data_IF_827741401579
#
_entry.id   IF_827741401579
#
_cell.length_a   1.000
_cell.length_b   1.000
_cell.length_c   1.000
_cell.angle_alpha   90.00
_cell.angle_beta   90.00
_cell.angle_gamma   90.00
#
_symmetry.space_group_name_H-M   'P 1'
#
loop_
_entity.id
_entity.type
_entity.pdbx_description
1 polymer ?
#
# COMPACT_ATOMS: atom_id res chain seq x y z
N UNK A 1 -45.43 -16.30 -4.44
CA UNK A 1 -44.49 -15.53 -4.15
C UNK A 1 -43.14 -15.87 -3.41
N UNK A 2 -42.20 -15.50 -3.84
CA UNK A 2 -40.91 -15.97 -3.15
C UNK A 2 -40.28 -17.20 -3.94
N UNK A 3 -39.59 -17.11 -5.15
CA UNK A 3 -38.88 -17.87 -6.05
C UNK A 3 -37.74 -17.60 -5.46
N UNK A 4 -36.89 -18.50 -4.54
CA UNK A 4 -34.99 -18.02 -4.45
C UNK A 4 -34.36 -18.21 -5.69
N UNK A 5 -33.75 -17.12 -6.46
CA UNK A 5 -33.20 -16.80 -7.47
C UNK A 5 -31.77 -16.92 -7.23
N UNK A 6 -31.10 -18.43 -7.46
CA UNK A 6 -29.62 -19.09 -6.89
C UNK A 6 -29.15 -18.74 -8.23
N UNK A 7 -29.62 -18.37 -9.69
CA UNK A 7 -29.23 -18.50 -10.54
C UNK A 7 -28.66 -17.30 -11.69
N UNK A 8 -28.37 -16.31 -10.81
CA UNK A 8 -27.88 -15.32 -12.05
C UNK A 8 -26.87 -14.36 -11.91
N UNK A 9 -25.67 -14.94 -10.47
CA UNK A 9 -24.83 -13.75 -10.24
C UNK A 9 -23.89 -13.52 -11.29
N UNK A 10 -23.57 -12.30 -11.52
CA UNK A 10 -22.88 -11.39 -12.73
C UNK A 10 -21.54 -12.37 -12.80
N UNK A 11 -21.10 -12.51 -14.39
CA UNK A 11 -19.96 -13.04 -14.65
C UNK A 11 -18.89 -12.53 -14.16
N UNK A 12 -17.77 -13.09 -13.86
CA UNK A 12 -15.99 -12.29 -13.67
C UNK A 12 -15.65 -11.28 -14.74
N UNK A 13 -15.44 -10.99 -14.49
CA UNK A 13 -15.10 -9.44 -15.51
C UNK A 13 -16.32 -8.56 -15.84
N UNK A 14 -17.43 -8.77 -14.91
CA UNK A 14 -18.64 -7.76 -15.34
C UNK A 14 -18.45 -6.78 -14.36
N UNK A 15 -19.03 -5.66 -15.09
CA UNK A 15 -19.38 -4.20 -14.29
C UNK A 15 -20.84 -4.28 -13.70
N UNK A 16 -21.04 -3.90 -12.41
CA UNK A 16 -22.28 -3.99 -11.92
C UNK A 16 -22.27 -2.50 -11.05
N UNK A 17 -24.01 -2.21 -10.78
CA UNK A 17 -23.98 -1.39 -9.90
C UNK A 17 -24.24 -1.92 -8.83
N UNK A 18 -24.50 -1.36 -7.52
CA UNK A 18 -24.95 -1.70 -6.46
C UNK A 18 -25.13 0.01 -5.31
N UNK A 19 -25.54 -0.23 -4.76
CA UNK A 19 -26.09 1.19 -3.61
C UNK A 19 -25.23 1.13 -2.66
N UNK A 20 -25.20 2.20 -2.36
CA UNK A 20 -23.66 1.93 -1.35
C UNK A 20 -23.91 1.45 0.35
N UNK A 21 -25.08 1.50 0.23
CA UNK A 21 -25.44 0.48 1.68
C UNK A 21 -25.28 -1.05 1.26
N UNK A 22 -25.37 -1.34 0.25
CA UNK A 22 -24.82 -2.74 0.17
C UNK A 22 -23.72 -3.47 0.50
N UNK A 23 -22.81 -2.37 0.32
CA UNK A 23 -21.24 -2.39 0.65
C UNK A 23 -20.80 -3.30 2.21
N UNK A 24 -21.95 -2.47 3.23
CA UNK A 24 -22.26 -3.25 4.38
C UNK A 24 -22.86 -5.12 4.14
N UNK A 25 -23.36 -5.44 3.45
CA UNK A 25 -23.65 -6.77 3.04
C UNK A 25 -22.27 -7.44 2.29
N UNK A 26 -21.74 -6.69 1.58
CA UNK A 26 -20.39 -7.31 1.62
C UNK A 26 -19.68 -7.98 2.28
N UNK A 27 -19.43 -6.55 3.68
CA UNK A 27 -18.76 -7.53 4.62
C UNK A 27 -19.19 -8.12 5.44
N UNK A 28 -20.87 -8.27 5.05
CA UNK A 28 -21.25 -9.27 6.50
C UNK A 28 -21.37 -10.84 5.57
N UNK A 29 -20.69 -10.48 4.47
CA UNK A 29 -20.93 -11.89 3.80
C UNK A 29 -19.57 -12.55 3.73
N UNK A 30 -18.44 -11.63 3.55
CA UNK A 30 -16.79 -11.96 3.92
C UNK A 30 -17.16 -12.29 5.64
N UNK A 31 -17.78 -12.10 6.51
CA UNK A 31 -17.25 -12.10 7.78
C UNK A 31 -18.12 -13.52 7.73
N UNK A 32 -19.98 -14.03 7.75
CA UNK A 32 -20.07 -15.01 7.14
C UNK A 32 -19.53 -16.14 6.52
N UNK A 33 -18.41 -15.85 5.87
CA UNK A 33 -17.21 -16.85 5.14
C UNK A 33 -16.33 -17.20 6.05
N UNK A 34 -16.41 -16.42 7.50
CA UNK A 34 -14.96 -16.71 8.33
C UNK A 34 -13.43 -15.37 8.03
N UNK A 35 -14.28 -14.54 6.89
CA UNK A 35 -13.16 -13.91 7.39
C UNK A 35 -12.82 -12.78 7.72
N UNK A 36 -12.05 -12.27 8.71
CA UNK A 36 -11.64 -11.25 9.37
C UNK A 36 -11.35 -9.45 8.59
N UNK A 37 -12.24 -9.02 8.51
CA UNK A 37 -12.34 -7.87 7.84
C UNK A 37 -11.42 -6.65 8.64
N UNK A 38 -11.11 -6.31 7.62
CA UNK A 38 -9.94 -4.73 7.85
C UNK A 38 -10.31 -3.88 6.68
N UNK A 39 -10.86 -2.74 7.25
CA UNK A 39 -11.72 -1.61 6.75
C UNK A 39 -10.76 -0.37 6.73
N UNK A 40 -10.64 0.71 6.15
CA UNK A 40 -10.44 1.69 6.70
C UNK A 40 -10.86 2.89 7.65
N UNK A 41 -10.62 3.09 9.08
CA UNK A 41 -11.09 4.00 9.74
C UNK A 41 -10.39 5.12 10.44
N UNK A 42 -11.07 5.80 10.42
CA UNK A 42 -10.46 6.95 11.53
C UNK A 42 -9.74 6.70 12.89
N UNK A 43 -8.77 6.63 12.54
CA UNK A 43 -7.76 6.51 14.55
C UNK A 43 -6.57 7.21 14.56
N UNK A 44 -6.36 7.75 15.56
CA UNK A 44 -5.42 8.63 16.14
C UNK A 44 -5.00 9.65 14.95
N UNK A 45 -5.97 10.62 14.63
CA UNK A 45 -6.11 11.60 13.73
C UNK A 45 -5.58 10.90 12.13
N UNK A 46 -5.45 10.12 11.75
CA UNK A 46 -5.44 9.12 10.18
C UNK A 46 -6.44 8.05 9.88
N UNK A 47 -6.81 8.41 8.46
CA UNK A 47 -6.93 6.66 8.61
C UNK A 47 -6.32 5.67 8.41
N UNK A 48 -6.65 4.95 8.86
CA UNK A 48 -5.47 3.70 9.18
C UNK A 48 -6.38 2.11 8.62
N UNK A 49 -6.09 1.39 8.11
CA UNK A 49 -6.79 -0.06 7.93
C UNK A 49 -6.49 -0.57 9.16
N UNK A 50 -7.80 -0.87 9.92
CA UNK A 50 -7.80 -1.83 11.02
C UNK A 50 -8.83 -2.76 11.08
N UNK A 51 -9.29 -3.40 11.80
CA UNK A 51 -10.32 -4.52 11.97
C UNK A 51 -11.35 -3.88 12.39
N UNK A 52 -12.53 -4.48 11.72
CA UNK A 52 -14.36 -3.76 11.96
C UNK A 52 -15.03 -4.93 11.66
N UNK A 53 -15.87 -4.50 12.20
CA UNK A 53 -17.43 -5.93 11.88
C UNK A 53 -18.86 -5.20 11.08
N UNK A 54 -18.54 -4.00 10.26
CA UNK A 54 -19.38 -3.45 9.43
C UNK A 54 -18.95 -2.46 8.73
N UNK A 55 -19.50 -1.93 8.01
CA UNK A 55 -18.81 -0.57 7.15
C UNK A 55 -19.38 0.73 7.46
N UNK A 56 -19.95 0.93 8.82
CA UNK A 56 -20.19 2.09 9.67
C UNK A 56 -18.95 2.92 10.41
N UNK A 57 -17.49 1.59 10.26
CA UNK A 57 -16.78 2.01 10.55
C UNK A 57 -15.99 3.36 9.60
N UNK A 58 -16.44 2.84 8.27
CA UNK A 58 -15.54 3.87 7.14
C UNK A 58 -15.19 5.26 7.50
N UNK A 59 -14.27 5.78 6.96
CA UNK A 59 -13.93 7.68 7.28
C UNK A 59 -15.39 8.38 6.06
N UNK A 60 -16.27 7.88 6.19
CA UNK A 60 -17.62 8.59 5.33
C UNK A 60 -17.42 10.16 6.29
N UNK A 61 -17.39 11.02 4.98
CA UNK A 61 -17.13 12.47 4.82
C UNK A 61 -16.12 13.01 5.45
N UNK A 62 -14.95 11.99 5.68
CA UNK A 62 -13.72 12.56 5.74
C UNK A 62 -12.57 12.97 4.65
N UNK A 63 -11.89 13.50 4.59
CA UNK A 63 -10.43 13.77 3.47
C UNK A 63 -9.43 13.75 4.19
N UNK A 64 -8.37 13.82 3.69
CA UNK A 64 -7.05 14.22 4.09
C UNK A 64 -6.25 15.26 3.58
N UNK A 65 -5.69 15.91 4.13
CA UNK A 65 -4.62 16.44 3.65
C UNK A 65 -3.27 16.37 3.95
N UNK A 66 -2.52 16.22 2.73
CA UNK A 66 -0.72 15.62 3.01
C UNK A 66 -0.05 16.29 2.29
N UNK A 67 0.81 17.02 2.59
CA UNK A 67 1.98 17.26 2.28
C UNK A 67 3.05 16.84 3.00
N UNK A 68 4.39 17.07 2.38
CA UNK A 68 5.57 16.98 2.95
C UNK A 68 5.67 17.20 4.38
N UNK A 69 5.67 16.42 5.25
CA UNK A 69 5.95 16.13 6.99
C UNK A 69 4.28 16.19 7.66
N UNK A 70 2.90 16.05 6.37
CA UNK A 70 2.11 16.67 7.44
C UNK A 70 1.03 15.91 6.55
N UNK A 71 0.00 15.59 7.76
CA UNK A 71 -1.42 14.66 7.33
C UNK A 71 -2.20 15.19 8.17
N UNK A 72 -3.51 15.54 7.88
CA UNK A 72 -4.23 16.23 8.51
C UNK A 72 -6.25 15.80 8.00
N UNK A 73 -6.86 15.49 8.85
CA UNK A 73 -8.41 14.84 8.54
C UNK A 73 -9.20 16.66 8.41
N UNK A 74 -9.99 16.07 7.68
CA UNK A 74 -10.69 17.57 7.53
C UNK A 74 -12.07 16.72 7.16
N UNK A 75 -13.27 17.35 7.89
CA UNK A 75 -14.64 17.19 6.90
C UNK A 75 -14.72 17.35 5.89
N UNK A 76 -15.12 16.94 4.69
CA UNK A 76 -15.38 17.11 3.86
C UNK A 76 -16.67 18.12 3.18
N UNK A 77 -17.74 17.80 4.27
CA UNK A 77 -19.19 18.47 3.73
C UNK A 77 -20.20 17.52 2.84
N UNK A 78 -19.06 16.85 2.42
CA UNK A 78 -20.09 15.23 1.42
C UNK A 78 -20.16 14.29 2.03
N UNK A 79 -20.91 13.11 1.38
CA UNK A 79 -21.09 11.42 2.10
C UNK A 79 -19.80 10.70 1.26
N UNK A 80 -18.86 11.63 0.97
CA UNK A 80 -17.78 10.48 0.10
C UNK A 80 -17.57 9.50 0.86
N UNK A 81 -17.23 8.15 0.97
CA UNK A 81 -17.13 6.84 1.52
C UNK A 81 -15.41 6.73 1.51
N UNK A 82 -14.93 6.58 0.42
CA UNK A 82 -13.71 6.59 -0.15
C UNK A 82 -12.90 7.46 -0.41
N UNK A 83 -13.17 8.91 -0.04
CA UNK A 83 -12.72 10.26 -0.15
C UNK A 83 -11.63 10.59 0.54
N UNK A 84 -10.94 10.09 1.51
CA UNK A 84 -9.60 9.48 1.91
C UNK A 84 -8.54 8.85 0.90
N UNK A 85 -7.81 9.30 0.70
CA UNK A 85 -6.22 9.47 -0.80
C UNK A 85 -5.65 7.13 0.17
N UNK A 86 -4.22 8.04 1.43
CA UNK A 86 -3.81 6.72 1.99
C UNK A 86 -3.59 7.43 3.32
N UNK A 87 -3.51 6.39 3.79
CA UNK A 87 -2.52 6.20 5.44
C UNK A 87 -1.30 5.91 5.38
N UNK A 88 -1.10 5.88 6.90
CA UNK A 88 0.13 5.48 7.07
C UNK A 88 0.90 4.22 6.85
N UNK A 89 -0.69 3.23 6.77
CA UNK A 89 -0.39 1.35 7.14
C UNK A 89 -1.03 1.54 5.51
N UNK A 90 -0.58 0.21 4.62
CA UNK A 90 -0.89 -0.72 4.01
C UNK A 90 -1.12 -1.85 4.14
N UNK A 91 -1.32 -2.52 3.10
CA UNK A 91 -1.79 -4.09 3.08
C UNK A 91 -0.65 -4.73 3.45
N UNK A 92 0.66 -4.39 3.62
CA UNK A 92 1.72 -4.94 4.28
C UNK A 92 1.76 -5.79 5.12
N UNK A 93 1.35 -4.76 6.03
CA UNK A 93 1.25 -5.41 7.52
C UNK A 93 0.14 -6.37 7.83
N UNK A 94 -0.63 -6.77 6.90
CA UNK A 94 -0.98 -8.18 7.02
C UNK A 94 -0.69 -9.51 6.01
N UNK A 95 0.38 -9.20 5.18
CA UNK A 95 0.82 -10.36 4.58
C UNK A 95 2.59 -10.37 5.16
N UNK A 96 3.25 -8.79 5.38
CA UNK A 96 4.26 -9.47 6.23
C UNK A 96 4.41 -8.13 7.58
N UNK A 97 3.96 -8.97 8.44
CA UNK A 97 3.84 -8.29 10.11
C UNK A 97 5.14 -7.76 10.53
N UNK A 98 4.65 -7.02 11.25
CA UNK A 98 5.91 -5.85 11.81
C UNK A 98 6.81 -6.51 12.79
N UNK A 99 6.56 -7.55 13.50
CA UNK A 99 7.32 -8.80 14.13
C UNK A 99 6.36 -10.24 14.22
N UNK A 100 7.18 -10.71 13.48
CA UNK A 100 6.62 -12.59 13.74
C UNK A 100 7.46 -13.57 14.10
N UNK A 101 7.45 -14.91 14.99
CA UNK A 101 8.24 -15.20 15.57
C UNK A 101 7.96 -16.48 13.99
N UNK A 102 9.21 -16.82 13.90
CA UNK A 102 9.73 -18.11 12.78
C UNK A 102 10.33 -19.22 13.38
N UNK A 103 10.88 -19.51 15.27
CA UNK A 103 10.81 -20.06 15.71
C UNK A 103 10.53 -20.13 16.93
N UNK A 104 10.35 -21.19 17.42
CA UNK A 104 10.21 -21.34 19.14
C UNK A 104 11.01 -22.16 19.60
N UNK A 105 11.34 -22.37 20.77
CA UNK A 105 12.12 -23.46 21.22
C UNK A 105 11.78 -23.22 22.60
N UNK A 106 10.96 -24.39 23.40
CA UNK A 106 10.58 -24.64 24.75
C UNK A 106 11.73 -26.08 25.15
N UNK A 107 11.79 -25.70 26.39
CA UNK A 107 12.83 -26.84 27.43
C UNK A 107 11.48 -27.75 27.85
N UNK A 108 12.00 -29.29 27.58
CA UNK A 108 10.92 -30.61 27.88
C UNK A 108 11.73 -31.38 28.44
N UNK A 109 11.85 -31.93 29.55
CA UNK A 109 12.59 -32.77 30.19
C UNK A 109 14.01 -32.23 30.31
N UNK A 110 14.17 -31.01 30.42
CA UNK A 110 16.07 -30.18 30.63
C UNK A 110 16.49 -30.43 28.81
N UNK A 111 15.42 -30.74 27.56
CA UNK A 111 16.16 -30.62 26.23
C UNK A 111 15.41 -29.77 25.68
N UNK A 112 15.89 -28.66 25.22
CA UNK A 112 15.57 -27.95 23.77
C UNK A 112 14.36 -29.25 22.51
N UNK A 113 13.40 -28.23 22.75
CA UNK A 113 12.46 -28.97 20.92
C UNK A 113 12.37 -27.48 20.85
N UNK A 114 12.30 -27.86 19.04
CA UNK A 114 12.26 -26.42 18.33
C UNK A 114 11.14 -26.70 17.46
N UNK A 115 10.21 -25.64 17.34
CA UNK A 115 9.46 -25.98 16.58
C UNK A 115 9.26 -24.59 16.02
N UNK A 116 8.59 -24.94 14.06
CA UNK A 116 8.44 -23.39 13.51
C UNK A 116 6.87 -23.46 13.87
N UNK A 117 6.64 -22.47 14.10
CA UNK A 117 5.13 -21.60 14.22
C UNK A 117 4.50 -21.96 12.90
N UNK A 118 2.93 -23.01 12.85
CA UNK A 118 2.32 -22.92 11.56
C UNK A 118 2.26 -21.18 11.25
N UNK A 119 2.02 -21.09 9.89
CA UNK A 119 2.03 -19.92 9.89
C UNK A 119 0.21 -19.59 9.70
N UNK A 120 -0.23 -19.00 10.94
CA UNK A 120 -1.18 -19.08 11.66
C UNK A 120 -1.72 -17.56 10.82
N UNK A 121 -2.00 -18.44 9.15
CA UNK A 121 -2.57 -17.37 8.05
C UNK A 121 -4.05 -17.53 8.42
N UNK A 122 -4.99 -16.68 9.11
CA UNK A 122 -6.91 -16.63 9.15
C UNK A 122 -7.20 -15.89 7.40
N UNK A 123 -8.41 -16.32 7.14
CA UNK A 123 -8.91 -15.85 6.49
C UNK A 123 -9.06 -13.94 6.55
N UNK A 124 -8.64 -13.28 5.77
CA UNK A 124 -8.34 -12.16 6.08
C UNK A 124 -8.89 -11.11 4.56
N UNK A 125 -9.82 -10.36 4.85
CA UNK A 125 -10.39 -9.26 3.81
C UNK A 125 -9.98 -8.11 4.07
N UNK A 126 -9.29 -7.19 2.85
CA UNK A 126 -9.09 -6.01 3.16
C UNK A 126 -10.04 -4.99 2.24
N UNK A 127 -10.42 -4.16 2.57
CA UNK A 127 -11.35 -3.39 2.02
C UNK A 127 -10.85 -1.56 2.26
N UNK A 128 -10.93 -1.05 0.52
CA UNK A 128 -10.91 0.16 0.60
C UNK A 128 -9.19 0.22 -0.46
N UNK A 129 -8.79 -0.98 -0.79
CA UNK A 129 -7.41 -1.21 -1.71
C UNK A 129 -7.18 -0.29 -2.16
N UNK A 130 -5.81 1.10 -2.65
CA UNK A 130 -5.79 1.50 -3.69
C UNK A 130 -4.91 0.49 -4.79
N UNK A 131 -5.50 1.36 -5.90
CA UNK A 131 -3.96 0.47 -7.46
C UNK A 131 -3.16 0.74 -6.54
N UNK A 132 -2.25 1.64 -6.09
CA UNK A 132 -0.46 1.47 -5.63
C UNK A 132 -0.80 0.91 -4.56
N UNK A 133 -1.47 0.51 -3.60
CA UNK A 133 -1.26 -0.90 -2.76
C UNK A 133 -1.27 -2.02 -3.57
N UNK A 134 -2.10 -2.77 -4.51
CA UNK A 134 -2.12 -3.56 -5.12
C UNK A 134 -1.10 -3.71 -5.42
N UNK A 135 -0.40 -2.74 -6.84
CA UNK A 135 0.84 -2.77 -7.41
C UNK A 135 2.09 -3.22 -5.97
N UNK A 136 1.79 -2.80 -4.76
CA UNK A 136 2.81 -2.89 -3.93
C UNK A 136 2.79 -4.24 -3.45
N UNK A 137 1.36 -4.94 -3.46
CA UNK A 137 1.58 -6.37 -3.34
C UNK A 137 2.59 -7.02 -4.01
N UNK A 138 1.75 -7.26 -5.46
CA UNK A 138 2.64 -7.44 -6.48
C UNK A 138 3.93 -7.17 -6.43
N UNK A 139 4.77 -6.65 -6.16
CA UNK A 139 5.73 -6.18 -5.72
C UNK A 139 6.68 -7.07 -4.68
N UNK A 140 5.79 -6.88 -3.71
CA UNK A 140 6.21 -8.05 -2.54
C UNK A 140 6.13 -9.61 -3.07
N UNK A 141 4.83 -9.98 -4.00
CA UNK A 141 4.69 -11.29 -4.17
C UNK A 141 6.12 -11.44 -4.79
N UNK A 142 7.01 -10.77 -5.90
CA UNK A 142 8.09 -11.29 -6.39
C UNK A 142 9.17 -11.32 -5.75
N UNK A 143 9.19 -10.84 -4.31
CA UNK A 143 10.06 -10.89 -3.37
C UNK A 143 10.17 -11.99 -2.82
N UNK A 144 9.07 -12.33 -1.64
CA UNK A 144 8.56 -13.21 -1.04
C UNK A 144 7.82 -15.57 -1.89
N UNK A 145 7.71 -14.77 -3.02
CA UNK A 145 7.49 -15.84 -3.55
C UNK A 145 7.66 -16.17 -5.13
N UNK A 146 8.11 -15.61 -5.43
CA UNK A 146 8.96 -15.62 -7.04
C UNK A 146 10.38 -16.07 -7.04
N UNK A 147 11.27 -15.44 -5.70
CA UNK A 147 12.39 -15.47 -5.64
C UNK A 147 13.01 -17.20 -5.41
N UNK A 148 14.62 -17.17 -5.44
CA UNK A 148 14.85 -18.92 -4.66
C UNK A 148 13.99 -19.25 -4.40
N UNK A 149 13.54 -18.77 -3.13
CA UNK A 149 12.93 -19.58 -1.66
C UNK A 149 11.91 -18.76 -1.60
N UNK A 150 10.79 -19.44 -1.59
CA UNK A 150 9.43 -19.11 -1.02
C UNK A 150 9.25 -18.84 0.64
N UNK A 151 8.80 -17.94 1.14
CA UNK A 151 8.04 -17.60 2.38
C UNK A 151 7.04 -18.28 2.66
N UNK A 152 7.19 -19.24 3.48
CA UNK A 152 5.92 -19.51 3.52
C UNK A 152 4.76 -19.17 4.46
N UNK A 153 4.71 -18.58 5.27
CA UNK A 153 4.08 -18.02 6.31
C UNK A 153 3.37 -16.23 5.00
N UNK A 154 3.98 -15.86 4.09
CA UNK A 154 3.49 -15.03 3.23
C UNK A 154 2.57 -15.56 2.61
N UNK A 155 3.40 -16.26 1.83
CA UNK A 155 2.43 -17.39 0.98
C UNK A 155 1.23 -17.76 1.81
N UNK A 156 0.80 -18.69 2.75
CA UNK A 156 -0.21 -18.73 3.43
C UNK A 156 -1.08 -17.55 3.60
N UNK A 157 -0.71 -16.40 3.89
CA UNK A 157 -1.66 -15.42 4.37
C UNK A 157 -2.00 -14.37 2.82
N UNK A 158 -1.16 -14.76 1.36
CA UNK A 158 -1.36 -14.17 0.50
C UNK A 158 -2.62 -14.96 0.15
N UNK A 159 -2.39 -16.42 -0.25
CA UNK A 159 -3.80 -17.54 -0.55
C UNK A 159 -4.99 -17.41 0.57
N UNK A 160 -5.03 -16.72 1.69
CA UNK A 160 -6.28 -16.30 2.37
C UNK A 160 -6.65 -15.30 2.23
N UNK A 161 -5.95 -14.00 1.66
CA UNK A 161 -6.40 -12.53 1.28
C UNK A 161 -7.16 -12.44 0.30
N UNK A 162 -8.52 -11.93 1.11
CA UNK A 162 -9.34 -11.35 -0.22
C UNK A 162 -9.25 -9.44 -0.35
N UNK A 163 -9.44 -9.23 -1.30
CA UNK A 163 -8.95 -8.11 -1.71
C UNK A 163 -10.39 -7.38 -2.35
N UNK A 164 -10.89 -6.39 -1.68
CA UNK A 164 -11.97 -5.30 -2.14
C UNK A 164 -11.12 -3.53 -2.45
N UNK A 165 -10.71 -3.66 -3.67
CA UNK A 165 -10.08 -2.41 -4.24
C UNK A 165 -10.79 -1.05 -4.76
N UNK A 166 -10.30 0.33 -4.63
CA UNK A 166 -11.85 1.19 -5.09
C UNK A 166 -10.66 2.00 -5.65
N UNK A 167 -10.77 2.64 -7.13
CA UNK A 167 -10.69 3.56 -7.53
C UNK A 167 -10.54 4.96 -6.61
N UNK A 168 -9.11 5.79 -7.36
CA UNK A 168 -9.21 7.17 -6.62
C UNK A 168 -9.81 7.88 -6.67
N UNK A 169 -10.63 8.70 -6.79
CA UNK A 169 -11.52 10.28 -7.12
C UNK A 169 -10.75 11.12 -7.22
N UNK A 170 -9.78 11.26 -5.88
CA UNK A 170 -8.74 11.98 -5.01
C UNK A 170 -7.74 11.72 -5.11
N UNK A 171 -6.39 12.65 -5.60
CA UNK A 171 -4.98 12.40 -5.21
C UNK A 171 -4.61 13.01 -4.33
N UNK A 172 -4.03 13.00 -3.23
CA UNK A 172 -3.01 14.15 -2.04
C UNK A 172 -1.68 14.74 -2.64
N UNK A 173 -1.91 15.91 -2.42
CA UNK A 173 -0.24 16.69 -3.10
C UNK A 173 0.82 15.78 -3.30
N UNK A 174 1.14 14.47 -2.49
CA UNK A 174 2.08 13.67 -2.34
C UNK A 174 1.99 12.55 -3.42
N UNK A 175 0.93 12.32 -3.62
CA UNK A 175 0.76 11.06 -4.86
C UNK A 175 1.56 11.75 -6.37
N UNK A 176 2.36 10.53 -7.15
CA UNK A 176 2.69 10.36 -7.87
C UNK A 176 2.93 9.17 -8.49
N UNK A 177 1.55 8.08 -8.60
CA UNK A 177 1.46 7.09 -8.69
C UNK A 177 1.19 7.26 -10.34
N UNK A 178 0.89 8.00 -11.14
CA UNK A 178 0.74 8.28 -12.19
C UNK A 178 2.20 8.44 -12.91
N UNK A 179 3.01 9.10 -12.15
CA UNK A 179 4.18 8.74 -13.42
C UNK A 179 4.63 6.97 -12.79
N UNK A 180 4.36 6.78 -12.22
CA UNK A 180 4.68 4.85 -11.63
C UNK A 180 3.53 4.11 -12.37
N UNK A 181 2.93 4.33 -12.80
CA UNK A 181 2.24 3.66 -14.06
C UNK A 181 0.99 2.79 -12.69
N UNK A 182 1.14 2.95 -11.53
CA UNK A 182 0.50 1.86 -10.48
C UNK A 182 -0.57 2.79 -10.06
N UNK A 183 -0.99 3.58 -10.64
CA UNK A 183 -2.84 4.48 -10.05
C UNK A 183 -3.11 5.44 -11.32
N UNK A 184 -4.05 6.24 -10.87
CA UNK A 184 -5.02 6.25 -9.64
C UNK A 184 -6.30 5.13 -10.25
N UNK A 185 -6.09 4.88 -11.14
CA UNK A 185 -7.13 3.44 -11.41
C UNK A 185 -6.56 2.20 -10.57
N UNK A 186 -7.48 1.33 -10.18
CA UNK A 186 -7.32 0.01 -9.67
C UNK A 186 -6.68 -0.78 -11.21
N UNK A 187 -5.54 -1.57 -10.85
CA UNK A 187 -5.26 -2.72 -11.61
C UNK A 187 -4.42 -3.85 -10.93
N UNK A 188 -4.48 -4.73 -11.50
CA UNK A 188 -4.05 -6.04 -10.96
C UNK A 188 -4.59 -6.91 -10.34
N UNK A 189 -4.68 -7.47 -9.24
CA UNK A 189 -5.36 -8.58 -8.85
C UNK A 189 -6.41 -8.52 -7.33
N UNK A 190 -7.70 -8.42 -7.89
CA UNK A 190 -8.55 -8.20 -6.74
C UNK A 190 -9.68 -9.01 -6.77
N UNK A 191 -10.91 -8.66 -5.80
CA UNK A 191 -11.82 -9.73 -5.98
C UNK A 191 -13.16 -9.01 -6.25
N UNK A 192 -12.98 -7.60 -5.95
CA UNK A 192 -13.55 -6.34 -6.60
C UNK A 192 -13.13 -5.40 -6.58
N UNK A 193 -13.59 -4.21 -7.37
CA UNK A 193 -12.96 -2.83 -7.58
C UNK A 193 -14.15 -1.88 -8.31
N UNK A 194 -14.75 -1.02 -6.81
CA UNK A 194 -15.08 -0.11 -6.73
C UNK A 194 -14.39 1.35 -7.30
N UNK A 195 -15.46 1.50 -8.20
CA UNK A 195 -15.73 3.19 -8.70
C UNK A 195 -16.71 3.68 -7.67
N UNK A 196 -16.57 4.51 -6.74
CA UNK A 196 -17.49 5.23 -5.82
C UNK A 196 -18.27 6.97 -7.27
N UNK A 197 -19.43 6.66 -6.89
CA UNK A 197 -20.20 7.39 -7.87
C UNK A 197 -21.29 8.20 -6.56
N UNK A 198 -22.21 9.62 -6.74
CA UNK A 198 -22.92 9.80 -5.97
C UNK A 198 -23.67 9.20 -4.89
N UNK A 199 -24.18 8.32 -5.10
CA UNK A 199 -25.32 7.27 -4.83
C UNK A 199 -25.07 6.17 -4.65
N UNK A 200 -24.24 5.55 -5.93
CA UNK A 200 -24.22 4.31 -6.05
C UNK A 200 -22.61 3.69 -6.12
N UNK A 201 -21.98 2.27 -5.98
CA UNK A 201 -20.62 2.19 -6.73
C UNK A 201 -21.28 1.17 -7.58
N UNK A 202 -19.90 1.05 -8.89
CA UNK A 202 -19.84 0.64 -10.07
C UNK A 202 -18.90 -0.08 -9.49
N UNK A 203 -19.26 -1.99 -9.70
CA UNK A 203 -18.47 -2.65 -9.06
C UNK A 203 -17.68 -3.42 -10.13
N UNK A 204 -16.53 -3.30 -10.45
CA UNK A 204 -15.56 -4.80 -11.39
C UNK A 204 -15.49 -5.94 -10.39
N UNK A 205 -15.73 -7.43 -11.20
CA UNK A 205 -15.80 -8.18 -10.20
C UNK A 205 -14.18 -9.09 -10.97
N UNK A 206 -13.28 -9.36 -9.98
CA UNK A 206 -12.08 -9.75 -10.56
C UNK A 206 -12.14 -11.46 -10.14
N UNK A 207 -12.97 -11.86 -9.25
CA UNK A 207 -12.78 -13.55 -8.90
C UNK A 207 -14.10 -13.94 -8.82
N UNK A 208 -14.14 -15.05 -8.75
CA UNK A 208 -15.34 -16.18 -8.45
C UNK A 208 -15.73 -15.93 -7.06
N UNK A 209 -14.86 -15.31 -5.88
CA UNK A 209 -14.78 -14.77 -4.79
C UNK A 209 -15.93 -13.49 -4.62
N UNK A 210 -15.06 -12.51 -5.24
CA UNK A 210 -16.16 -11.35 -5.53
C UNK A 210 -17.65 -11.34 -6.20
N UNK A 211 -17.85 -12.29 -7.23
CA UNK A 211 -18.93 -12.67 -7.75
C UNK A 211 -19.68 -13.37 -6.98
N UNK A 212 -19.44 -13.90 -5.69
CA UNK A 212 -20.30 -15.15 -4.67
C UNK A 212 -20.57 -13.97 -3.55
N UNK A 213 -19.86 -12.94 -2.94
CA UNK A 213 -20.26 -11.48 -2.61
C UNK A 213 -21.21 -10.65 -2.36
N UNK A 214 -21.62 -10.89 -4.21
CA UNK A 214 -22.66 -9.97 -4.28
C UNK A 214 -24.34 -10.76 -4.54
N UNK A 215 -23.88 -12.24 -3.93
CA UNK A 215 -25.46 -13.00 -3.73
C UNK A 215 -26.27 -12.21 -2.69
N UNK A 216 -25.57 -11.63 -1.59
CA UNK A 216 -26.70 -10.41 -0.72
C UNK A 216 -26.72 -9.31 -1.16
N UNK A 217 -26.50 -8.54 -2.73
CA UNK A 217 -26.59 -7.40 -2.74
C UNK A 217 -27.97 -7.37 -4.09
N UNK A 218 -28.33 -5.97 -3.74
CA UNK A 218 -28.90 -5.68 -4.87
C UNK A 218 -28.38 -4.94 -6.13
N UNK A 219 -28.04 -5.83 -7.13
CA UNK A 219 -26.87 -5.39 -7.99
C UNK A 219 -28.24 -5.01 -9.26
N UNK A 220 -27.63 -4.54 -10.38
CA UNK A 220 -28.33 -4.30 -12.06
C UNK A 220 -26.63 -4.06 -12.34
N UNK A 221 -26.98 -4.75 -13.79
CA UNK A 221 -25.91 -4.48 -14.53
C UNK A 221 -25.78 -3.09 -15.12
N UNK A 222 -24.29 -2.62 -15.26
CA UNK A 222 -24.19 -1.30 -16.26
C UNK A 222 -24.57 -1.19 -17.56
N UNK A 223 -25.17 -0.19 -17.57
CA UNK A 223 -24.95 0.48 -19.24
C UNK A 223 -23.23 0.76 -19.88
N UNK A 224 -23.39 0.46 -21.20
CA UNK A 224 -22.39 1.27 -21.70
C UNK A 224 -22.17 2.60 -21.39
N UNK A 225 -23.00 3.78 -21.11
CA UNK A 225 -22.96 4.88 -20.60
C UNK A 225 -21.91 5.22 -19.12
N UNK A 226 -22.80 3.90 -18.39
CA UNK A 226 -22.58 3.69 -17.04
C UNK A 226 -21.12 3.32 -16.66
N UNK A 227 -20.82 2.27 -17.58
CA UNK A 227 -19.44 1.67 -18.10
C UNK A 227 -18.51 2.88 -18.11
N UNK A 228 -18.83 3.46 -19.30
CA UNK A 228 -17.80 4.74 -19.38
C UNK A 228 -17.57 5.43 -18.43
N UNK A 229 -18.72 6.03 -17.68
CA UNK A 229 -18.68 7.07 -17.01
C UNK A 229 -17.61 6.44 -15.84
N UNK A 230 -17.90 5.56 -15.00
CA UNK A 230 -17.42 4.48 -13.95
C UNK A 230 -15.43 4.70 -14.53
N UNK A 231 -15.04 4.60 -15.54
CA UNK A 231 -13.59 4.19 -16.13
C UNK A 231 -13.74 5.53 -15.94
N UNK A 232 -14.20 5.92 -16.19
CA UNK A 232 -13.34 7.86 -16.73
C UNK A 232 -12.97 8.50 -15.72
N UNK A 233 -13.53 8.14 -14.17
CA UNK A 233 -13.08 8.42 -12.80
C UNK A 233 -11.60 8.71 -12.39
N UNK A 234 -11.03 7.57 -12.12
CA UNK A 234 -9.79 7.42 -12.06
C UNK A 234 -8.55 7.99 -13.34
N UNK A 235 -9.57 8.02 -14.66
CA UNK A 235 -8.68 8.20 -16.12
C UNK A 235 -8.98 10.07 -15.93
N UNK A 236 -9.77 10.91 -15.74
CA UNK A 236 -9.89 12.07 -15.25
C UNK A 236 -9.09 12.39 -13.91
N UNK A 237 -8.90 11.77 -13.22
CA UNK A 237 -7.30 11.99 -11.76
C UNK A 237 -6.74 12.08 -12.24
N UNK A 238 -5.84 10.64 -13.54
CA UNK A 238 -4.78 10.32 -14.13
C UNK A 238 -3.98 11.81 -14.82
N UNK A 239 -5.48 12.24 -15.56
CA UNK A 239 -4.76 13.69 -16.24
C UNK A 239 -5.26 14.55 -15.68
N UNK A 240 -5.42 14.96 -14.36
CA UNK A 240 -5.47 16.14 -13.49
C UNK A 240 -4.10 16.25 -13.04
N UNK A 241 -3.51 14.72 -12.59
CA UNK A 241 -2.07 14.77 -12.08
C UNK A 241 -1.00 15.09 -13.23
N UNK A 242 -1.35 14.39 -14.62
CA UNK A 242 -0.60 14.65 -15.23
C UNK A 242 -0.46 16.55 -15.82
N UNK A 243 -1.62 17.45 -15.91
CA UNK A 243 -1.52 18.14 -15.95
C UNK A 243 -1.04 19.29 -14.90
N UNK A 244 -0.77 18.98 -13.84
CA UNK A 244 -0.34 19.47 -12.84
C UNK A 244 1.05 19.82 -12.62
N UNK A 245 1.72 18.53 -13.30
CA UNK A 245 3.22 19.00 -13.49
C UNK A 245 3.69 20.13 -14.38
N UNK A 246 2.49 20.78 -14.98
CA UNK A 246 2.70 22.08 -16.19
C UNK A 246 2.17 23.61 -15.50
N UNK A 247 2.11 23.25 -14.41
CA UNK A 247 2.17 24.87 -13.92
C UNK A 247 1.12 25.30 -13.94
N UNK A 248 -0.28 25.84 -13.02
CA UNK A 248 -1.02 26.80 -13.25
C UNK A 248 -1.71 27.07 -11.46
N UNK A 249 -1.57 28.17 -10.92
CA UNK A 249 -1.94 29.45 -11.19
C UNK A 249 -3.62 29.48 -11.07
N UNK A 250 -4.46 29.83 -10.04
CA UNK A 250 -6.32 30.15 -9.86
C UNK A 250 -7.22 29.01 -9.95
N UNK A 251 -7.55 29.48 -8.49
CA UNK A 251 -9.20 28.92 -8.02
C UNK A 251 -9.59 27.88 -7.68
N UNK A 252 -8.96 26.39 -7.54
CA UNK A 252 -10.13 25.31 -6.79
C UNK A 252 -8.78 25.35 -5.36
N UNK A 253 -9.93 25.74 -4.55
CA UNK A 253 -9.15 25.70 -3.16
C UNK A 253 -9.32 24.06 -2.89
N UNK A 254 -8.98 22.81 -3.59
CA UNK A 254 -8.98 21.02 -3.22
C UNK A 254 -8.32 20.85 -4.02
N UNK A 255 -7.62 21.32 -4.64
CA UNK A 255 -6.68 20.27 -5.67
C UNK A 255 -4.94 21.00 -5.73
N UNK A 256 -3.83 20.52 -4.77
CA UNK A 256 -2.87 20.63 -4.91
C UNK A 256 -2.11 20.23 -6.26
N UNK A 257 -1.84 20.88 -6.55
CA UNK A 257 -0.69 20.20 -7.87
C UNK A 257 -0.31 18.46 -7.85
N UNK A 258 -0.33 17.58 -8.07
CA UNK A 258 0.51 16.49 -7.78
C UNK A 258 1.57 16.02 -8.15
N UNK A 259 2.79 15.65 -7.33
CA UNK A 259 3.96 15.61 -7.66
C UNK A 259 3.96 14.53 -8.89
N UNK A 260 5.37 14.78 -9.86
CA UNK A 260 5.71 13.96 -10.70
C UNK A 260 7.17 13.21 -10.71
N UNK A 261 7.27 12.56 -11.46
CA UNK A 261 8.82 12.04 -11.40
C UNK A 261 9.08 11.74 -12.94
N UNK A 262 10.00 12.42 -13.45
CA UNK A 262 10.38 11.63 -15.01
C UNK A 262 11.00 10.17 -14.91
N UNK A 263 10.45 9.44 -15.30
CA UNK A 263 11.12 7.58 -14.91
C UNK A 263 12.10 7.52 -16.18
N UNK A 264 11.92 7.86 -17.28
CA UNK A 264 13.10 8.16 -18.58
C UNK A 264 14.46 7.98 -17.98
N UNK A 265 15.25 6.99 -18.54
CA UNK A 265 16.35 6.59 -18.32
C UNK A 265 17.01 7.11 -16.58
N UNK A 266 15.84 6.59 -15.78
CA UNK A 266 15.96 7.02 -14.53
C UNK A 266 17.21 6.07 -13.76
N UNK A 267 17.09 4.61 -14.02
CA UNK A 267 17.95 3.68 -13.79
C UNK A 267 19.77 4.17 -13.68
N UNK A 268 19.69 4.85 -14.86
CA UNK A 268 21.12 5.16 -15.87
C UNK A 268 21.67 6.39 -14.40
N UNK A 269 20.76 7.50 -15.02
CA UNK A 269 20.49 9.02 -14.11
C UNK A 269 20.70 8.54 -12.50
N UNK A 270 20.51 7.79 -11.97
CA UNK A 270 20.50 7.64 -10.66
C UNK A 270 22.18 6.79 -10.30
N UNK A 271 22.19 6.07 -11.19
CA UNK A 271 24.11 5.11 -11.02
C UNK A 271 24.79 5.92 -11.59
N UNK A 272 24.67 6.42 -12.39
CA UNK A 272 25.87 7.09 -12.62
C UNK A 272 26.29 8.54 -12.04
N UNK A 273 25.41 8.85 -11.00
CA UNK A 273 25.38 9.92 -10.09
C UNK A 273 25.48 9.86 -8.55
N UNK A 274 26.53 8.49 -8.42
CA UNK A 274 26.24 8.28 -7.06
C UNK A 274 26.72 9.17 -5.95
N UNK A 275 27.53 10.45 -6.33
CA UNK A 275 28.56 11.40 -6.15
C UNK A 275 28.07 12.30 -6.09
N UNK A 276 26.51 12.60 -6.67
CA UNK A 276 26.13 13.85 -7.04
C UNK A 276 25.73 14.58 -5.04
N UNK A 277 26.19 15.71 -5.58
CA UNK A 277 26.15 16.69 -3.84
C UNK A 277 24.67 16.89 -3.54
N UNK A 278 24.01 16.77 -4.58
CA UNK A 278 22.33 16.67 -3.91
C UNK A 278 22.15 15.41 -2.85
N UNK A 279 23.00 14.60 -2.58
CA UNK A 279 22.97 13.34 -1.61
C UNK A 279 23.68 13.94 -0.25
N UNK A 280 24.35 15.19 -0.30
CA UNK A 280 24.53 16.04 0.97
C UNK A 280 23.60 16.71 1.22
N UNK A 281 23.19 17.79 0.48
CA UNK A 281 21.87 18.66 0.46
C UNK A 281 20.32 17.79 1.46
N UNK A 282 20.50 16.62 1.30
CA UNK A 282 19.41 15.58 1.80
C UNK A 282 20.13 15.41 2.99
N UNK A 283 21.12 14.91 3.06
CA UNK A 283 21.71 14.58 4.05
C UNK A 283 21.92 15.40 5.61
N UNK A 284 21.72 17.02 5.23
CA UNK A 284 21.69 17.99 5.94
C UNK A 284 20.68 17.93 6.79
N UNK A 285 19.51 17.68 5.90
CA UNK A 285 18.25 17.86 6.36
C UNK A 285 17.34 16.51 7.47
N UNK A 286 18.28 14.85 6.62
CA UNK A 286 17.65 13.66 6.75
C UNK A 286 17.14 13.48 8.24
N UNK A 287 16.65 12.82 9.06
CA UNK A 287 17.07 12.83 10.67
C UNK A 287 17.59 11.38 10.52
N UNK A 288 17.66 10.76 9.73
CA UNK A 288 17.48 8.92 9.40
C UNK A 288 16.50 8.29 10.40
N UNK A 289 15.36 8.58 10.56
CA UNK A 289 14.24 7.70 11.07
C UNK A 289 13.72 7.16 10.76
N UNK A 290 13.91 5.96 9.93
CA UNK A 290 13.44 5.13 9.12
C UNK A 290 11.49 5.30 8.64
N UNK A 291 11.10 6.26 8.80
CA UNK A 291 9.73 6.45 8.53
C UNK A 291 9.17 6.49 7.40
N UNK A 292 10.43 6.66 5.84
CA UNK A 292 10.40 6.44 5.02
C UNK A 292 10.11 5.27 4.33
N UNK A 293 10.98 4.12 5.05
CA UNK A 293 10.67 2.77 4.62
C UNK A 293 9.88 1.74 5.68
N UNK A 294 9.46 2.16 6.62
CA UNK A 294 8.12 1.69 7.44
C UNK A 294 7.33 1.83 7.12
N UNK A 295 6.46 3.33 6.48
CA UNK A 295 5.28 3.67 5.60
C UNK A 295 5.19 3.17 4.76
N UNK A 296 6.33 2.53 3.73
CA UNK A 296 6.63 1.67 2.39
C UNK A 296 5.68 0.91 2.20
N UNK A 297 5.16 0.68 1.13
CA UNK A 297 4.03 -0.80 1.32
C UNK A 297 5.39 -1.55 0.47
N UNK A 298 5.96 -1.34 -0.37
CA UNK A 298 7.44 -2.06 -0.79
C UNK A 298 8.51 -2.42 -0.08
N UNK A 299 8.46 -1.79 0.52
CA UNK A 299 9.92 -2.06 1.54
C UNK A 299 9.46 -3.57 2.68
N UNK A 300 10.75 -4.58 2.15
CA UNK A 300 10.59 -5.93 2.97
C UNK A 300 11.63 -6.08 3.68
N UNK A 301 12.64 -4.84 4.04
CA UNK A 301 13.75 -5.43 5.05
C UNK A 301 13.33 -5.73 6.37
N UNK A 302 13.77 -7.06 6.73
CA UNK A 302 14.01 -7.21 8.30
C UNK A 302 15.23 -7.98 9.09
N UNK A 303 14.78 -7.46 9.91
CA UNK A 303 16.12 -8.06 11.28
C UNK A 303 15.38 -9.85 11.50
N UNK A 304 16.45 -10.57 12.22
CA UNK A 304 16.18 -11.41 12.80
C UNK A 304 16.71 -11.18 13.98
N UNK A 305 16.13 -12.16 15.25
CA UNK A 305 16.77 -11.88 16.75
C UNK A 305 16.14 -12.95 17.55
N UNK A 306 17.00 -13.80 18.60
CA UNK A 306 16.28 -14.22 19.61
C UNK A 306 16.21 -14.05 20.68
N UNK A 307 14.65 -14.16 21.39
CA UNK A 307 14.10 -13.60 22.64
C UNK A 307 13.79 -14.45 23.27
N UNK A 308 14.59 -14.70 24.50
CA UNK A 308 14.31 -15.74 25.66
C UNK A 308 13.36 -15.01 26.37
N UNK A 309 12.51 -15.73 27.30
CA UNK A 309 11.21 -15.20 28.56
C UNK A 309 12.70 -15.26 29.96
N UNK A 310 11.78 -14.66 30.67
CA UNK A 310 12.66 -14.68 32.16
C UNK A 310 13.04 -15.71 32.81
N UNK A 311 12.29 -17.10 32.40
CA UNK A 311 12.57 -18.14 32.90
C UNK A 311 13.80 -18.70 32.75
N UNK A 312 13.78 -18.83 31.52
CA UNK A 312 14.43 -19.73 30.57
C UNK A 312 14.63 -20.67 29.87
N UNK A 313 13.35 -20.98 29.94
CA UNK A 313 12.69 -22.20 30.07
C UNK A 313 12.23 -22.12 28.35
N UNK A 314 11.75 -20.79 27.44
CA UNK A 314 10.76 -20.72 26.50
C UNK A 314 12.32 -19.62 25.39
N UNK A 315 11.94 -19.72 24.14
CA UNK A 315 13.18 -18.83 23.21
C UNK A 315 12.35 -18.63 22.36
N UNK A 316 12.17 -17.86 21.42
CA UNK A 316 11.62 -16.95 20.36
C UNK A 316 13.21 -16.89 19.37
N UNK A 317 12.61 -17.44 18.22
CA UNK A 317 13.68 -16.05 16.73
C UNK A 317 11.94 -15.73 16.25
N UNK A 318 12.47 -14.30 16.42
CA UNK A 318 11.71 -12.72 16.02
C UNK A 318 12.20 -12.66 14.84
N UNK A 319 11.21 -12.52 13.45
CA UNK A 319 11.25 -11.58 12.78
C UNK A 319 10.99 -10.12 12.72
N UNK A 320 11.55 -8.72 12.48
CA UNK A 320 11.52 -7.75 13.03
C UNK A 320 11.34 -7.16 11.62
N UNK A 321 10.52 -6.04 10.96
CA UNK A 321 11.11 -5.13 10.55
C UNK A 321 12.03 -4.13 10.59
N UNK A 322 13.08 -4.19 9.38
CA UNK A 322 13.97 -3.73 9.41
C UNK A 322 14.18 -2.33 8.59
N UNK A 323 15.06 -1.38 8.90
CA UNK A 323 15.08 -0.38 7.99
C UNK A 323 16.98 0.29 7.30
N UNK A 324 17.41 0.12 6.02
CA UNK A 324 18.35 0.66 5.82
C UNK A 324 18.84 1.84 6.30
N UNK A 325 17.91 2.37 7.47
CA UNK A 325 18.53 3.64 7.67
C UNK A 325 18.98 3.44 9.22
N UNK A 326 19.18 2.00 9.66
CA UNK A 326 19.30 2.09 10.66
C UNK A 326 20.55 1.40 10.89
N UNK A 327 21.58 1.18 11.67
CA UNK A 327 23.16 0.85 11.76
C UNK A 327 23.14 -0.24 11.83
N UNK A 328 22.34 -1.37 12.55
CA UNK A 328 22.48 -2.41 12.15
C UNK A 328 21.95 -3.04 11.28
N UNK A 329 21.33 -2.93 10.20
CA UNK A 329 21.11 -3.34 8.93
C UNK A 329 22.39 -3.19 7.76
N UNK A 330 23.40 -2.41 7.99
CA UNK A 330 24.57 -2.76 7.17
C UNK A 330 25.65 -2.95 7.95
N UNK A 331 25.30 -3.42 9.21
CA UNK A 331 26.41 -4.04 10.34
C UNK A 331 27.08 -5.38 9.63
N UNK A 332 28.35 -5.37 9.45
CA UNK A 332 28.98 -6.59 9.09
C UNK A 332 30.32 -6.81 10.08
N UNK A 333 31.08 -8.01 10.10
CA UNK A 333 32.23 -8.40 10.50
C UNK A 333 33.29 -7.42 10.83
N UNK A 334 33.28 -6.16 9.92
CA UNK A 334 34.23 -5.15 9.62
C UNK A 334 33.41 -3.84 10.59
N UNK A 335 32.48 -4.18 10.60
CA UNK A 335 31.62 -2.72 11.22
C UNK A 335 30.74 -2.51 10.40
N UNK A 336 30.14 -1.17 10.64
CA UNK A 336 28.96 -0.38 9.91
C UNK A 336 29.44 0.03 8.14
N UNK A 337 28.85 -1.01 7.25
CA UNK A 337 29.49 -0.13 6.07
C UNK A 337 28.52 0.84 5.53
N UNK A 338 27.57 1.41 6.16
CA UNK A 338 26.69 2.52 5.85
C UNK A 338 26.47 3.70 7.11
N UNK A 339 27.81 4.07 7.09
CA UNK A 339 27.90 4.41 8.77
C UNK A 339 27.17 6.06 8.12
N UNK A 340 26.93 6.81 7.38
CA UNK A 340 26.69 8.18 7.31
C UNK A 340 25.36 7.94 6.36
N UNK A 341 24.28 9.51 7.13
CA UNK A 341 23.35 10.03 6.55
C UNK A 341 22.98 9.83 5.19
N UNK A 342 23.74 10.53 4.20
CA UNK A 342 24.25 10.62 3.12
C UNK A 342 24.30 9.18 2.85
N UNK A 343 25.22 8.03 3.17
CA UNK A 343 25.08 7.07 2.33
C UNK A 343 24.24 5.93 2.58
N UNK A 344 22.78 6.26 3.59
CA UNK A 344 21.62 5.49 3.92
C UNK A 344 20.73 6.02 2.62
N UNK A 345 20.47 7.31 2.66
CA UNK A 345 19.63 7.81 2.02
C UNK A 345 20.00 7.19 0.42
N UNK A 346 21.51 7.85 -0.02
CA UNK A 346 21.18 7.43 -1.45
C UNK A 346 21.20 5.59 -1.59
N UNK A 347 21.82 4.75 -0.82
CA UNK A 347 21.42 3.41 -1.36
C UNK A 347 19.77 3.28 -0.84
N UNK A 348 19.22 3.96 0.01
CA UNK A 348 17.78 3.83 -0.34
C UNK A 348 16.96 4.16 -1.37
N UNK A 349 17.32 5.39 -2.04
CA UNK A 349 16.60 5.88 -3.17
C UNK A 349 16.85 5.21 -4.31
N UNK A 350 18.57 5.01 -4.52
CA UNK A 350 18.94 4.06 -5.83
C UNK A 350 18.76 3.00 -5.74
N UNK A 351 18.18 2.19 -4.24
CA UNK A 351 17.59 0.74 -4.29
C UNK A 351 16.34 0.72 -5.10
N UNK A 352 15.65 2.06 -4.68
CA UNK A 352 14.26 1.60 -4.65
C UNK A 352 14.21 1.98 -6.15
N UNK A 353 14.57 3.11 -6.57
CA UNK A 353 14.34 3.62 -8.11
C UNK A 353 15.11 3.45 -9.35
N UNK A 354 16.20 3.13 -8.89
CA UNK A 354 17.31 2.63 -9.91
C UNK A 354 17.78 0.82 -9.77
N UNK A 355 18.41 0.07 -8.99
CA UNK A 355 18.65 -0.89 -9.16
C UNK A 355 17.83 -2.08 -8.64
N UNK A 356 16.88 -1.62 -8.24
CA UNK A 356 15.62 -2.59 -7.91
C UNK A 356 14.74 -3.30 -9.62
N UNK A 357 15.35 -2.53 -10.45
CA UNK A 357 14.91 -2.76 -11.59
C UNK A 357 15.78 -3.73 -12.75
N UNK A 358 16.84 -3.89 -11.97
CA UNK A 358 18.37 -5.16 -12.31
C UNK A 358 17.74 -6.24 -11.64
N UNK A 359 17.15 -6.05 -10.77
CA UNK A 359 16.75 -7.53 -9.72
C UNK A 359 15.43 -7.67 -10.10
N UNK A 360 14.08 -6.95 -10.49
CA UNK A 360 12.72 -7.70 -10.20
C UNK A 360 11.89 -7.45 -12.00
N UNK A 361 13.06 -6.32 -12.66
CA UNK A 361 12.19 -5.71 -13.92
C UNK A 361 11.15 -4.63 -13.76
N UNK A 362 10.99 -4.06 -12.66
CA UNK A 362 10.26 -3.17 -12.28
C UNK A 362 10.77 -1.83 -11.15
N UNK A 363 10.15 -0.74 -11.16
CA UNK A 363 10.31 0.14 -9.82
C UNK A 363 10.17 -0.62 -8.61
N UNK A 364 11.05 -0.35 -7.61
CA UNK A 364 9.91 -0.45 -6.44
C UNK A 364 9.43 0.32 -5.89
N UNK A 365 9.00 1.64 -6.36
CA UNK A 365 8.52 2.32 -6.06
C UNK A 365 6.91 3.01 -6.91
N UNK A 366 5.93 2.65 -5.80
CA UNK A 366 4.32 2.38 -6.24
C UNK A 366 3.65 3.81 -6.51
N UNK A 367 4.68 5.13 -6.06
CA UNK A 367 4.37 6.46 -6.41
C UNK A 367 2.52 6.55 -5.12
N UNK A 368 2.84 6.50 -3.89
CA UNK A 368 1.69 6.32 -3.89
C UNK A 368 1.91 8.02 -2.31
N UNK A 369 3.17 8.14 -2.07
CA UNK A 369 3.60 9.73 -1.57
C UNK A 369 3.67 9.42 0.26
N UNK A 370 3.43 8.68 0.49
CA UNK A 370 3.63 7.89 1.99
C UNK A 370 4.86 8.31 2.18
N UNK A 371 6.20 8.22 1.94
CA UNK A 371 6.98 8.22 2.46
C UNK A 371 7.64 9.80 2.46
N UNK A 372 6.98 10.53 1.49
CA UNK A 372 7.13 12.11 1.69
C UNK A 372 6.04 12.89 2.89
N UNK A 373 4.67 12.13 2.91
CA UNK A 373 3.75 13.04 3.74
C UNK A 373 4.47 12.32 5.19
N UNK A 374 4.83 11.46 5.77
CA UNK A 374 5.41 10.88 6.91
C UNK A 374 7.06 10.86 7.24
N UNK A 375 7.22 12.39 5.80
CA UNK A 375 9.02 12.65 6.58
C UNK A 375 8.77 13.49 7.37
N UNK A 376 9.09 13.64 8.49
CA UNK A 376 9.37 14.67 9.50
C UNK A 376 9.63 15.72 9.16
N UNK A 377 10.61 15.89 7.81
CA UNK A 377 11.76 17.26 7.38
C UNK A 377 11.17 17.36 6.28
N UNK A 378 10.07 16.98 6.02
CA UNK A 378 9.35 16.42 4.35
C UNK A 378 10.33 16.81 3.29
N UNK A 379 11.11 15.70 3.39
CA UNK A 379 12.27 15.14 2.15
C UNK A 379 11.03 14.84 0.99
N UNK A 380 11.46 15.52 -0.09
CA UNK A 380 10.68 14.92 -1.24
C UNK A 380 11.50 14.59 -2.43
N UNK A 381 11.64 12.73 -2.29
CA UNK A 381 12.26 11.43 -3.16
C UNK A 381 12.21 12.68 -4.72
N UNK A 382 10.47 13.13 -5.40
CA UNK A 382 10.23 13.67 -6.55
C UNK A 382 11.29 14.42 -7.37
N UNK A 383 11.54 15.79 -5.77
CA UNK A 383 12.54 16.87 -5.97
C UNK A 383 13.68 16.33 -5.95
N UNK A 384 14.03 15.60 -5.28
CA UNK A 384 15.40 15.31 -4.83
C UNK A 384 16.24 14.75 -6.22
N UNK A 385 14.56 13.55 -7.11
CA UNK A 385 15.29 12.78 -8.27
C UNK A 385 15.48 14.37 -9.28
N UNK A 386 14.49 15.01 -9.51
CA UNK A 386 14.37 15.90 -10.49
C UNK A 386 15.74 17.25 -10.31
N UNK A 387 16.55 17.20 -8.86
CA UNK A 387 17.94 18.19 -9.06
C UNK A 387 18.49 17.41 -9.22
N UNK A 388 18.91 16.11 -9.45
CA UNK A 388 20.28 15.21 -9.70
C UNK A 388 20.10 15.49 -11.37
N UNK A 389 18.86 15.18 -12.25
CA UNK A 389 18.41 15.21 -13.33
C UNK A 389 18.91 16.47 -13.90
N UNK A 390 18.48 18.05 -13.27
CA UNK A 390 18.59 18.81 -13.82
C UNK A 390 20.29 19.59 -13.74
N UNK A 391 21.19 19.12 -12.88
CA UNK A 391 22.29 19.24 -12.72
C UNK A 391 23.09 17.81 -13.57
N UNK A 392 22.75 17.24 -13.82
CA UNK A 392 23.40 16.57 -14.73
C UNK A 392 24.77 17.06 -15.69
N UNK A 393 25.97 16.76 -15.78
CA UNK A 393 27.16 17.75 -16.66
C UNK A 393 26.96 17.58 -18.10
#
# INVERSE_FOLDING_TARGET
MSGNSSYNLPAVGALVRIAKEDLGRIVSALRERGYRTILPKVADGAVVYEEADDAQSLPVGWIDQQEGGSYRLKPSGRDGWFDYVVGPHSVKRYLFPPVETILQGNRVDGKWKFETPDAQAELTAVIGVRGCDLHAIAIQDRVFLEGPYVDAAYQARREKLALIAVNCRRAAATCFCHSMETGPAVGGNFDLALTELEDEFVVEIGTNLGRELLSGCRWSACSDEETTAARQVPDRLRQKMEQGRRGFADGEEEASPGRSIDTDGIRDLLVNNLEHRRWDDVAQRCLSCANCTLVCPTCFCASVDDVADLTGDHVQRERTWGSCFTAEHSYMNSGVVRNTTRSRYRQWLVHKLATWIDQFETSGCVGCGRCITWCPVGIDLTAEVAAIRETQP
#
